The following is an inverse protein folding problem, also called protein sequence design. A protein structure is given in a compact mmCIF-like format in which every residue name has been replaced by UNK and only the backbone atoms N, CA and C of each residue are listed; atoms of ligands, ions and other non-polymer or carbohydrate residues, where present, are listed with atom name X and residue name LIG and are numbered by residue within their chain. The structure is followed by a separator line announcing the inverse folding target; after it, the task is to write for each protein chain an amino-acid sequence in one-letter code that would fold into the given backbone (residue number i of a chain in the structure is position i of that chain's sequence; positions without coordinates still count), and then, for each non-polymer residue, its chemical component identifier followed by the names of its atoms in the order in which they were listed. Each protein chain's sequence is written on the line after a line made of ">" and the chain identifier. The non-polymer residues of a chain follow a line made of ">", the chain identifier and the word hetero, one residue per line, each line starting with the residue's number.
data_IF_878226312018
#
_entry.id   IF_878226312018
#
_cell.length_a   1.000
_cell.length_b   1.000
_cell.length_c   1.000
_cell.angle_alpha   90.00
_cell.angle_beta   90.00
_cell.angle_gamma   90.00
#
_symmetry.space_group_name_H-M   'P 1'
#
loop_
_entity.id
_entity.type
_entity.pdbx_description
1 polymer ?
#
# COMPACT_ATOMS: atom_id res chain seq x y z
N UNK A 1 -45.11 -79.54 -16.81
CA UNK A 1 -45.83 -78.11 -16.86
C UNK A 1 -45.12 -77.44 -15.73
N UNK A 2 -44.59 -78.03 -14.39
CA UNK A 2 -43.88 -77.63 -13.30
C UNK A 2 -42.51 -77.03 -13.92
N UNK A 3 -41.32 -77.71 -14.47
CA UNK A 3 -39.88 -77.87 -14.03
C UNK A 3 -39.66 -76.88 -15.01
N UNK A 4 -40.11 -76.86 -15.70
CA UNK A 4 -40.03 -75.34 -17.16
C UNK A 4 -39.90 -74.02 -16.24
N UNK A 5 -41.05 -73.89 -15.64
CA UNK A 5 -41.07 -72.87 -14.51
C UNK A 5 -40.11 -72.75 -13.78
N UNK A 6 -39.72 -73.58 -12.98
CA UNK A 6 -38.63 -73.02 -12.29
C UNK A 6 -37.40 -73.18 -12.74
N UNK A 7 -36.97 -73.99 -14.30
CA UNK A 7 -35.49 -73.04 -14.52
C UNK A 7 -35.64 -71.73 -15.30
N UNK A 8 -36.84 -71.53 -15.40
CA UNK A 8 -37.33 -69.99 -16.26
C UNK A 8 -36.93 -68.48 -15.20
N UNK A 9 -37.23 -69.78 -14.10
CA UNK A 9 -37.06 -68.86 -12.61
C UNK A 9 -35.43 -68.28 -11.88
N UNK A 10 -34.61 -69.41 -12.09
CA UNK A 10 -33.38 -69.54 -11.73
C UNK A 10 -32.37 -68.73 -12.86
N UNK A 11 -32.72 -69.22 -14.20
CA UNK A 11 -32.11 -67.98 -15.37
C UNK A 11 -32.53 -66.57 -15.54
N UNK A 12 -34.04 -66.26 -14.81
CA UNK A 12 -34.47 -64.95 -14.67
C UNK A 12 -33.30 -64.19 -13.33
N UNK A 13 -33.22 -65.28 -12.34
CA UNK A 13 -32.43 -64.44 -10.89
C UNK A 13 -30.52 -64.39 -11.43
N UNK A 14 -29.87 -65.11 -12.14
CA UNK A 14 -28.75 -64.92 -12.52
C UNK A 14 -28.57 -63.56 -13.15
N UNK A 15 -29.45 -63.65 -14.35
CA UNK A 15 -29.55 -62.39 -14.96
C UNK A 15 -30.03 -61.04 -14.50
N UNK A 16 -30.82 -60.73 -13.13
CA UNK A 16 -30.60 -59.26 -12.39
C UNK A 16 -29.57 -59.45 -11.34
N UNK A 17 -28.90 -61.03 -11.03
CA UNK A 17 -27.46 -61.05 -10.28
C UNK A 17 -26.64 -60.22 -10.77
N UNK A 18 -26.00 -60.54 -12.08
CA UNK A 18 -25.48 -60.04 -13.17
C UNK A 18 -25.64 -58.33 -13.29
N UNK A 19 -26.74 -58.34 -13.76
CA UNK A 19 -27.03 -56.84 -14.14
C UNK A 19 -26.63 -56.01 -12.88
N UNK A 20 -26.99 -56.20 -11.49
CA UNK A 20 -26.57 -55.52 -10.39
C UNK A 20 -25.52 -55.41 -10.19
N UNK A 21 -24.60 -56.98 -10.17
CA UNK A 21 -22.91 -56.23 -10.18
C UNK A 21 -22.50 -55.10 -11.48
N UNK A 22 -22.66 -55.51 -12.69
CA UNK A 22 -22.46 -54.33 -14.01
C UNK A 22 -22.56 -52.93 -13.03
N UNK A 23 -23.96 -52.92 -12.70
CA UNK A 23 -24.59 -51.92 -11.75
C UNK A 23 -23.67 -51.03 -10.84
N UNK A 24 -23.24 -52.20 -10.03
CA UNK A 24 -22.15 -51.87 -8.81
C UNK A 24 -20.87 -51.97 -9.02
N UNK A 25 -19.98 -51.91 -10.03
CA UNK A 25 -18.88 -51.86 -10.60
C UNK A 25 -19.06 -50.49 -11.58
N UNK A 26 -20.00 -50.28 -12.55
CA UNK A 26 -20.24 -48.88 -13.15
C UNK A 26 -20.32 -47.91 -12.51
N UNK A 27 -20.87 -47.87 -11.18
CA UNK A 27 -21.07 -47.05 -9.74
C UNK A 27 -19.84 -46.52 -9.31
N UNK A 28 -19.05 -47.95 -8.74
CA UNK A 28 -18.23 -47.39 -7.87
C UNK A 28 -16.61 -47.33 -8.89
N UNK A 29 -16.86 -47.57 -10.47
CA UNK A 29 -16.05 -46.57 -11.24
C UNK A 29 -16.33 -45.38 -11.22
N UNK A 30 -17.55 -45.09 -11.59
CA UNK A 30 -17.85 -43.63 -11.52
C UNK A 30 -17.55 -42.57 -10.85
N UNK A 31 -17.79 -43.13 -9.25
CA UNK A 31 -17.29 -42.50 -8.35
C UNK A 31 -16.01 -42.38 -8.25
N UNK A 32 -15.33 -43.31 -8.22
CA UNK A 32 -13.55 -43.19 -8.56
C UNK A 32 -13.40 -41.78 -10.06
N UNK A 33 -13.92 -41.93 -10.86
CA UNK A 33 -13.74 -40.77 -11.77
C UNK A 33 -13.97 -39.21 -11.44
N UNK A 34 -15.08 -39.36 -10.74
CA UNK A 34 -15.62 -37.84 -10.35
C UNK A 34 -14.95 -37.19 -9.38
N UNK A 35 -13.95 -38.30 -8.32
CA UNK A 35 -13.15 -38.13 -7.32
C UNK A 35 -11.92 -37.05 -7.52
N UNK A 36 -10.81 -37.56 -8.65
CA UNK A 36 -10.05 -37.12 -9.35
C UNK A 36 -10.30 -35.67 -9.90
N UNK A 37 -11.66 -35.33 -10.52
CA UNK A 37 -11.93 -34.00 -11.10
C UNK A 37 -11.88 -33.46 -9.97
N UNK A 38 -12.94 -33.52 -8.88
CA UNK A 38 -12.55 -32.58 -7.83
C UNK A 38 -11.08 -32.25 -7.21
N UNK A 39 -10.44 -33.55 -6.75
CA UNK A 39 -8.67 -33.36 -6.48
C UNK A 39 -8.47 -32.16 -7.16
N UNK A 40 -8.47 -32.18 -8.64
CA UNK A 40 -7.83 -31.32 -9.69
C UNK A 40 -8.33 -30.09 -9.29
N UNK A 41 -9.67 -29.74 -9.40
CA UNK A 41 -10.28 -28.52 -9.88
C UNK A 41 -10.33 -27.72 -8.08
N UNK A 42 -9.73 -28.69 -6.68
CA UNK A 42 -9.26 -27.91 -5.78
C UNK A 42 -8.37 -27.52 -5.39
N UNK A 43 -7.21 -28.25 -6.51
CA UNK A 43 -5.55 -27.93 -6.93
C UNK A 43 -5.52 -26.76 -7.23
N UNK A 44 -6.17 -26.36 -8.56
CA UNK A 44 -6.44 -25.35 -9.64
C UNK A 44 -6.51 -23.92 -9.02
N UNK A 45 -7.71 -24.04 -7.81
CA UNK A 45 -8.00 -22.89 -7.35
C UNK A 45 -7.28 -21.99 -6.19
N UNK A 46 -6.52 -23.35 -5.18
CA UNK A 46 -5.33 -22.52 -4.54
C UNK A 46 -4.58 -22.16 -5.15
N UNK A 47 -3.94 -22.73 -6.31
CA UNK A 47 -2.54 -21.95 -6.72
C UNK A 47 -2.94 -20.67 -6.99
N UNK A 48 -4.17 -20.40 -7.94
CA UNK A 48 -4.63 -18.77 -7.92
C UNK A 48 -4.51 -17.99 -6.62
N UNK A 49 -5.35 -18.55 -6.04
CA UNK A 49 -5.41 -17.63 -5.01
C UNK A 49 -4.32 -16.98 -3.96
N UNK A 50 -3.16 -18.33 -3.62
CA UNK A 50 -1.39 -17.62 -3.47
C UNK A 50 -0.91 -16.71 -4.30
N UNK A 51 -1.26 -17.17 -5.69
CA UNK A 51 -0.64 -16.27 -6.31
C UNK A 51 -1.00 -14.89 -6.59
N UNK A 52 -2.57 -14.52 -6.25
CA UNK A 52 -3.31 -13.35 -6.05
C UNK A 52 -2.58 -13.13 -5.05
N UNK A 53 -2.87 -13.50 -3.90
CA UNK A 53 -2.32 -12.97 -2.24
C UNK A 53 -1.28 -12.20 -2.69
N UNK A 54 0.14 -13.19 -2.95
CA UNK A 54 1.67 -12.76 -3.74
C UNK A 54 1.67 -11.23 -4.10
N UNK A 55 0.30 -11.31 -5.25
CA UNK A 55 0.50 -9.87 -6.23
C UNK A 55 -0.16 -8.72 -5.70
N UNK A 56 -1.12 -9.14 -5.19
CA UNK A 56 -1.74 -7.78 -3.85
C UNK A 56 -0.27 -7.22 -3.03
N UNK A 57 0.30 -8.51 -1.94
CA UNK A 57 1.04 -7.68 -1.23
C UNK A 57 2.10 -7.32 -1.82
N UNK A 58 2.95 -7.66 -3.15
CA UNK A 58 3.36 -7.43 -4.03
C UNK A 58 3.20 -5.16 -4.60
N UNK A 59 2.60 -5.77 -4.79
CA UNK A 59 0.99 -3.92 -5.17
C UNK A 59 1.07 -3.32 -4.03
N UNK A 60 0.89 -3.49 -2.95
CA UNK A 60 0.83 -3.00 -1.77
C UNK A 60 2.34 -2.16 -1.16
N UNK A 61 3.30 -3.45 -1.32
CA UNK A 61 4.63 -2.71 -0.61
C UNK A 61 5.24 -2.36 -2.04
N UNK A 62 5.33 -2.42 -3.16
CA UNK A 62 5.66 -1.37 -4.21
C UNK A 62 4.92 0.12 -4.34
N UNK A 63 4.05 0.26 -3.87
CA UNK A 63 2.73 1.32 -3.84
C UNK A 63 3.69 2.31 -2.67
N UNK A 64 3.49 1.59 -1.21
CA UNK A 64 4.26 1.65 0.22
C UNK A 64 5.38 2.22 -0.08
N UNK A 65 6.68 2.20 -0.95
CA UNK A 65 7.88 2.71 -1.30
C UNK A 65 7.59 3.51 -2.08
N UNK A 66 6.71 3.65 -3.36
CA UNK A 66 6.53 4.43 -3.96
C UNK A 66 5.73 5.89 -3.38
N UNK A 67 4.99 5.81 -2.21
CA UNK A 67 4.57 6.56 -1.59
C UNK A 67 5.76 7.54 -0.92
N UNK A 68 6.69 6.54 0.26
CA UNK A 68 7.60 6.51 0.90
C UNK A 68 8.68 8.09 0.01
N UNK A 69 9.47 7.33 -0.98
CA UNK A 69 10.33 7.98 -2.25
C UNK A 69 9.46 9.42 -2.69
N UNK A 70 8.39 9.47 -2.69
CA UNK A 70 7.35 10.85 -3.60
C UNK A 70 7.27 11.57 -2.35
N UNK A 71 6.85 11.73 -0.81
CA UNK A 71 7.00 12.17 0.19
C UNK A 71 8.74 12.75 0.69
N UNK A 72 9.33 11.64 0.47
CA UNK A 72 11.21 12.18 0.63
C UNK A 72 11.75 13.23 -0.14
N UNK A 73 11.03 13.10 -1.44
CA UNK A 73 11.65 13.72 -2.83
C UNK A 73 10.74 14.70 -2.95
N UNK A 74 9.15 15.01 -2.22
CA UNK A 74 8.75 16.46 -2.21
C UNK A 74 8.49 17.20 -0.46
N UNK A 75 9.48 16.90 0.55
CA UNK A 75 9.88 17.28 1.60
C UNK A 75 11.38 18.23 1.59
N UNK A 76 11.59 19.43 2.53
CA UNK A 76 12.93 20.06 2.80
C UNK A 76 13.27 18.82 4.03
N UNK A 77 14.54 18.54 3.81
CA UNK A 77 14.97 17.51 4.72
C UNK A 77 15.11 18.42 6.06
N UNK A 78 15.66 19.52 6.10
CA UNK A 78 15.48 20.46 7.09
C UNK A 78 14.69 20.77 7.64
N UNK A 79 13.67 21.81 6.96
CA UNK A 79 12.79 22.62 7.53
C UNK A 79 11.34 21.80 7.63
N UNK A 80 11.61 20.01 7.14
CA UNK A 80 10.20 19.18 6.88
C UNK A 80 8.70 19.94 6.59
N UNK A 81 9.10 21.01 6.10
CA UNK A 81 7.84 21.48 4.63
C UNK A 81 8.03 21.30 3.38
N UNK A 82 6.95 21.34 2.38
CA UNK A 82 7.35 21.09 1.35
C UNK A 82 8.11 22.14 0.30
N UNK A 83 8.67 20.98 -0.80
CA UNK A 83 10.31 22.07 -1.03
C UNK A 83 9.64 22.35 -2.41
N UNK A 84 10.41 23.28 -3.00
CA UNK A 84 9.86 24.01 -4.53
C UNK A 84 9.54 22.97 -5.31
N UNK A 85 9.92 21.69 -5.34
CA UNK A 85 9.91 21.28 -6.65
C UNK A 85 7.92 20.72 -6.33
N UNK A 86 7.73 20.26 -5.06
CA UNK A 86 6.44 20.32 -4.60
C UNK A 86 5.20 21.30 -4.72
N UNK A 87 6.29 22.36 -4.23
CA UNK A 87 5.47 23.39 -4.30
C UNK A 87 4.66 24.24 -5.54
N UNK A 88 5.81 23.83 -6.58
CA UNK A 88 5.31 24.23 -7.92
C UNK A 88 4.22 23.13 -8.70
N UNK A 89 4.40 22.01 -8.61
CA UNK A 89 3.64 21.14 -8.84
C UNK A 89 2.33 21.02 -8.11
N UNK A 90 2.11 21.78 -6.92
CA UNK A 90 0.86 22.08 -6.48
C UNK A 90 0.34 22.89 -7.51
N UNK A 91 1.14 24.52 -7.81
CA UNK A 91 0.81 25.78 -8.20
C UNK A 91 0.26 24.46 -9.87
N UNK A 92 0.97 24.07 -10.85
CA UNK A 92 0.57 23.51 -11.90
C UNK A 92 -1.00 22.64 -11.70
N UNK A 93 -1.14 21.76 -10.59
CA UNK A 93 -2.91 20.89 -10.78
C UNK A 93 -3.57 22.11 -10.49
N UNK A 94 -3.31 23.33 -9.24
CA UNK A 94 -4.35 24.30 -9.28
C UNK A 94 -4.98 25.33 -10.49
N UNK A 95 -3.41 25.30 -11.42
CA UNK A 95 -3.81 25.90 -13.08
C UNK A 95 -4.66 25.06 -13.75
N UNK A 96 -4.57 23.53 -13.66
CA UNK A 96 -5.52 22.62 -14.43
C UNK A 96 -6.81 22.76 -13.93
N UNK A 97 -6.84 22.89 -12.98
CA UNK A 97 -8.01 22.57 -12.22
C UNK A 97 -9.20 24.14 -12.43
N UNK A 98 -8.68 25.19 -13.29
CA UNK A 98 -9.66 26.18 -13.49
C UNK A 98 -9.98 26.97 -12.40
N UNK A 99 -8.76 27.10 -11.70
CA UNK A 99 -9.30 27.94 -9.64
C UNK A 99 -9.46 29.11 -10.45
N UNK A 100 -10.01 30.27 -9.98
CA UNK A 100 -10.22 31.45 -9.90
C UNK A 100 -9.48 32.59 -9.48
N UNK A 101 -8.24 32.80 -9.31
CA UNK A 101 -7.33 33.59 -8.98
C UNK A 101 -6.38 32.47 -8.08
N UNK A 102 -5.00 32.82 -8.23
CA UNK A 102 -4.04 32.30 -7.34
C UNK A 102 -3.31 33.19 -6.97
N UNK A 103 -3.14 33.91 -5.49
CA UNK A 103 -1.86 34.35 -4.82
C UNK A 103 -0.95 33.58 -4.57
N UNK A 104 0.08 34.54 -4.46
CA UNK A 104 1.28 33.75 -3.81
C UNK A 104 2.10 34.62 -3.26
N UNK A 105 2.46 34.45 -2.00
CA UNK A 105 3.50 35.74 -1.11
C UNK A 105 4.95 34.89 -1.06
N UNK A 106 6.03 35.58 -1.36
CA UNK A 106 7.35 35.35 -1.74
C UNK A 106 8.05 35.76 0.00
N UNK A 107 8.56 35.26 0.66
CA UNK A 107 8.59 35.57 2.63
C UNK A 107 10.48 35.32 2.74
N UNK A 108 11.19 36.39 3.01
CA UNK A 108 12.72 36.16 3.07
C UNK A 108 13.11 36.61 4.61
N UNK A 109 13.96 35.94 4.59
CA UNK A 109 14.73 36.74 6.45
C UNK A 109 15.81 37.35 6.13
N UNK A 110 15.10 38.53 6.99
CA UNK A 110 15.40 39.95 7.15
C UNK A 110 16.84 39.33 8.28
N UNK A 111 17.99 40.06 7.71
CA UNK A 111 19.12 39.61 8.57
C UNK A 111 19.81 38.39 9.34
N UNK A 112 18.95 37.00 8.19
CA UNK A 112 19.66 36.43 8.75
C UNK A 112 21.08 35.73 8.13
N UNK A 113 22.07 36.44 7.60
CA UNK A 113 23.28 36.10 6.88
C UNK A 113 24.17 36.20 8.32
N UNK A 114 23.99 37.74 9.06
CA UNK A 114 24.76 37.68 10.09
C UNK A 114 24.46 36.93 10.90
N UNK A 115 23.39 36.14 11.31
CA UNK A 115 23.29 35.06 12.55
C UNK A 115 24.12 34.15 11.63
N UNK A 116 24.39 33.55 10.55
CA UNK A 116 24.84 32.30 10.44
C UNK A 116 26.58 32.88 10.64
N UNK A 117 26.79 33.80 10.32
CA UNK A 117 28.16 34.73 10.36
C UNK A 117 28.39 34.74 11.44
N UNK A 118 27.76 34.61 12.92
CA UNK A 118 27.89 35.14 14.25
C UNK A 118 27.78 33.74 14.80
N UNK A 119 26.97 33.07 14.68
CA UNK A 119 26.35 32.11 15.40
C UNK A 119 26.86 30.70 14.85
N UNK A 120 27.20 30.37 13.98
CA UNK A 120 27.00 29.47 12.99
C UNK A 120 26.16 29.03 12.07
N UNK A 121 26.29 27.79 10.86
CA UNK A 121 25.66 27.50 10.11
C UNK A 121 24.34 26.60 11.42
N UNK A 122 24.46 25.93 12.04
CA UNK A 122 23.62 24.99 12.96
C UNK A 122 22.86 25.72 13.39
N UNK A 123 23.35 27.42 14.01
CA UNK A 123 22.30 27.88 14.64
C UNK A 123 21.43 28.77 13.78
N UNK A 124 21.50 28.86 12.82
CA UNK A 124 20.98 29.08 11.22
C UNK A 124 20.00 28.48 11.17
N UNK A 125 20.24 27.08 11.35
CA UNK A 125 19.02 25.68 10.62
C UNK A 125 18.46 25.44 12.11
N UNK A 126 18.71 25.92 13.10
CA UNK A 126 17.80 25.99 14.13
C UNK A 126 16.62 26.94 14.42
N UNK A 127 17.15 27.86 13.73
CA UNK A 127 16.45 29.45 13.03
C UNK A 127 15.46 29.32 12.04
N UNK A 128 15.98 28.84 11.20
CA UNK A 128 14.87 27.90 9.66
C UNK A 128 13.74 26.97 10.14
N UNK A 129 14.33 26.07 10.98
CA UNK A 129 13.19 25.09 11.95
C UNK A 129 11.85 25.99 12.25
N UNK A 130 12.51 26.45 13.30
CA UNK A 130 11.68 27.49 14.14
C UNK A 130 10.40 28.42 13.15
N UNK A 131 11.57 29.01 12.47
CA UNK A 131 10.27 30.03 10.91
C UNK A 131 9.63 29.04 11.09
N UNK A 132 9.77 27.54 9.98
CA UNK A 132 9.56 27.26 9.13
C UNK A 132 8.36 26.23 10.08
N UNK A 133 7.99 25.72 11.06
CA UNK A 133 6.89 25.81 12.16
C UNK A 133 6.21 26.52 12.39
N UNK A 134 6.67 27.76 13.01
CA UNK A 134 5.29 28.63 13.54
C UNK A 134 5.13 29.25 12.08
N UNK A 135 5.47 29.28 10.67
CA UNK A 135 4.90 29.94 9.24
C UNK A 135 4.01 29.35 9.31
N UNK A 136 3.83 27.55 8.78
CA UNK A 136 3.13 26.45 8.76
C UNK A 136 1.71 26.67 9.72
N UNK A 137 2.00 26.57 11.36
CA UNK A 137 1.07 26.71 12.43
C UNK A 137 0.10 27.74 11.86
N UNK A 138 0.62 29.25 11.74
CA UNK A 138 -0.06 30.18 11.44
C UNK A 138 -0.87 30.43 10.27
N UNK A 139 -0.17 29.75 9.19
CA UNK A 139 -0.98 29.37 7.71
C UNK A 139 -1.95 28.64 7.89
N UNK A 140 -1.97 27.33 8.33
CA UNK A 140 -2.87 26.30 9.12
C UNK A 140 -4.36 27.22 9.97
N UNK A 141 -3.68 28.19 10.80
CA UNK A 141 -4.67 28.87 11.34
C UNK A 141 -5.62 29.63 10.92
N UNK A 142 -4.79 30.14 10.10
CA UNK A 142 -5.39 31.13 9.01
C UNK A 142 -6.47 31.00 8.08
N UNK A 143 -5.83 29.50 7.03
CA UNK A 143 -6.90 28.78 6.21
C UNK A 143 -8.12 28.64 7.07
N UNK A 144 -7.91 27.69 8.17
CA UNK A 144 -9.28 27.68 8.92
C UNK A 144 -10.17 28.02 9.61
N UNK A 145 -9.57 29.61 9.59
CA UNK A 145 -10.78 30.74 9.64
C UNK A 145 -11.78 31.42 8.14
N UNK A 146 -10.47 30.86 7.69
CA UNK A 146 -11.00 31.35 5.89
C UNK A 146 -11.53 30.72 4.88
N UNK A 147 -11.65 29.33 5.41
CA UNK A 147 -11.82 28.65 4.02
C UNK A 147 -13.36 27.89 4.67
N UNK A 148 -13.81 28.57 6.08
CA UNK A 148 -15.15 27.52 6.46
C UNK A 148 -14.69 25.75 6.20
N UNK A 149 -14.78 25.20 7.14
CA UNK A 149 -14.62 23.83 6.99
C UNK A 149 -13.94 22.61 5.83
N UNK A 150 -13.66 23.20 4.87
CA UNK A 150 -12.93 22.77 3.93
C UNK A 150 -11.30 22.60 4.59
N UNK A 151 -11.24 21.36 4.93
CA UNK A 151 -10.12 20.75 5.88
C UNK A 151 -8.63 20.71 4.78
N UNK A 152 -7.85 21.76 4.77
CA UNK A 152 -6.81 21.99 4.37
C UNK A 152 -5.92 21.05 5.37
N UNK A 153 -5.42 20.29 4.83
CA UNK A 153 -4.49 19.64 5.80
C UNK A 153 -2.88 20.25 5.61
N UNK A 154 -2.48 21.32 6.80
CA UNK A 154 -0.97 21.16 6.33
C UNK A 154 -0.10 19.87 6.53
N UNK A 155 0.44 19.94 5.43
CA UNK A 155 1.45 19.08 5.66
C UNK A 155 2.73 18.99 6.36
N UNK A 156 2.66 19.14 7.51
CA UNK A 156 3.89 19.32 8.51
C UNK A 156 3.75 17.92 9.29
N UNK A 157 5.00 17.27 8.83
CA UNK A 157 5.03 15.60 9.67
C UNK A 157 6.16 16.30 10.47
N UNK A 158 5.97 17.34 11.49
CA UNK A 158 7.03 17.51 12.37
C UNK A 158 7.73 15.90 13.10
N UNK A 159 8.60 15.62 12.44
CA UNK A 159 9.65 14.59 13.68
C UNK A 159 10.15 15.47 14.63
N UNK A 160 9.24 15.93 15.88
CA UNK A 160 10.22 16.68 16.73
C UNK A 160 12.01 15.52 17.20
N UNK A 161 12.51 16.32 16.51
CA UNK A 161 14.03 15.60 16.83
C UNK A 161 14.02 16.39 18.68
N UNK A 162 13.79 15.28 19.18
CA UNK A 162 14.14 15.51 20.77
C UNK A 162 15.66 15.98 21.20
N UNK A 163 15.84 17.07 22.24
CA UNK A 163 16.63 17.32 22.80
C UNK A 163 17.77 15.97 23.52
N UNK A 164 18.41 15.34 22.79
CA UNK A 164 19.27 13.94 22.73
C UNK A 164 19.84 13.51 21.64
N UNK A 165 19.60 13.96 20.54
CA UNK A 165 20.26 12.95 19.28
C UNK A 165 21.87 13.13 19.00
N UNK A 166 22.09 14.33 20.13
CA UNK A 166 23.66 14.64 20.29
C UNK A 166 24.71 13.32 21.01
N UNK A 167 24.66 11.80 19.54
CA UNK A 167 25.87 11.14 20.38
C UNK A 167 25.47 9.95 19.36
N UNK A 168 26.46 10.13 18.39
CA UNK A 168 27.02 8.65 17.35
C UNK A 168 28.35 9.30 16.73
N UNK A 169 29.24 8.79 17.22
CA UNK A 169 30.61 8.59 16.75
C UNK A 169 31.29 7.92 15.52
N UNK A 170 31.29 9.02 14.70
CA UNK A 170 31.78 8.69 12.93
C UNK A 170 33.29 7.80 13.34
N UNK A 171 32.82 6.57 13.54
CA UNK A 171 34.04 5.58 13.38
C UNK A 171 33.41 4.64 12.32
N UNK A 172 34.10 4.80 10.92
CA UNK A 172 34.22 3.97 10.00
C UNK A 172 35.34 3.77 9.42
N UNK A 173 35.62 2.72 8.87
CA UNK A 173 38.22 3.09 8.56
C UNK A 173 38.18 3.55 7.46
N UNK A 174 39.71 4.18 7.59
CA UNK A 174 40.48 4.59 6.15
C UNK A 174 40.60 3.39 5.68
N UNK A 175 40.45 3.30 4.29
CA UNK A 175 40.88 2.61 3.03
C UNK A 175 41.94 3.37 2.24
N UNK A 176 43.23 2.52 2.51
CA UNK A 176 44.01 3.16 1.73
C UNK A 176 43.35 2.55 -0.19
#
# INVERSE_FOLDING_TARGET
>A
MSLQLLADDEIAHIGMGASLMLLMLLTLRLTTLQNENIAQLVHSRFDVEVEQRRARRAETVANEEKSRAREIANTDALTGIANRRAFLGSLDALAQAGHPGIAVAILDLDGFKPINDTFGHETGDQVLIEVSVRLAGRVAKWLSRSLGRRRVRPAVSLRRRGPGDDCLPASGPAHF
#
